data_IF_741714670542
#
_entry.id   IF_741714670542
#
_cell.length_a   1.000
_cell.length_b   1.000
_cell.length_c   1.000
_cell.angle_alpha   90.00
_cell.angle_beta   90.00
_cell.angle_gamma   90.00
#
_symmetry.space_group_name_H-M   'P 1'
#
loop_
_entity.id
_entity.type
_entity.pdbx_description
1 polymer ?
#
# COMPACT_ATOMS: atom_id res chain seq x y z
N UNK A 1 -7.51 0.15 13.24
CA UNK A 1 -8.53 -0.09 11.83
C UNK A 1 -8.19 -0.16 10.72
N UNK A 2 -7.94 -1.22 9.67
CA UNK A 2 -7.57 -1.50 8.70
C UNK A 2 -8.98 -1.32 7.55
N UNK A 3 -8.63 -1.03 6.57
CA UNK A 3 -9.36 -0.48 5.40
C UNK A 3 -8.55 -1.67 4.09
N UNK A 4 -8.99 -2.32 3.11
CA UNK A 4 -8.82 -2.71 1.68
C UNK A 4 -9.53 -2.18 0.97
N UNK A 5 -9.80 -3.33 -0.25
CA UNK A 5 -11.15 -3.33 -1.54
C UNK A 5 -12.32 -3.08 -0.92
N UNK A 6 -12.77 -1.94 -1.43
CA UNK A 6 -14.17 -1.39 -1.07
C UNK A 6 -15.47 -1.32 -2.80
N UNK A 7 -16.82 -2.34 -2.60
CA UNK A 7 -17.20 -2.79 -3.13
C UNK A 7 -17.96 -1.28 -4.15
N UNK A 8 -18.24 -0.34 -3.25
CA UNK A 8 -18.96 0.92 -3.91
C UNK A 8 -18.31 2.18 -2.91
N UNK A 9 -18.58 3.16 -3.31
CA UNK A 9 -18.41 4.42 -2.74
C UNK A 9 -19.50 4.23 -1.50
N UNK A 10 -20.48 4.25 -1.42
CA UNK A 10 -21.27 4.15 -0.68
C UNK A 10 -21.35 3.56 0.49
N UNK A 11 -20.28 2.20 0.68
CA UNK A 11 -19.39 1.66 1.36
C UNK A 11 -18.37 2.57 2.47
N UNK A 12 -17.76 2.91 1.04
CA UNK A 12 -16.50 3.83 2.08
C UNK A 12 -17.15 5.38 2.84
N UNK A 13 -18.03 6.09 2.03
CA UNK A 13 -18.80 6.99 2.45
C UNK A 13 -19.65 6.86 4.33
N UNK A 14 -20.01 5.32 4.47
CA UNK A 14 -20.61 4.86 5.43
C UNK A 14 -19.57 4.20 6.47
N UNK A 15 -18.33 4.24 6.08
CA UNK A 15 -16.97 4.04 6.76
C UNK A 15 -16.52 5.18 7.50
N UNK A 16 -16.71 6.05 6.10
CA UNK A 16 -15.99 7.51 7.45
C UNK A 16 -17.02 8.02 7.70
N UNK A 17 -18.23 8.05 7.89
CA UNK A 17 -19.27 8.30 8.73
C UNK A 17 -19.29 7.19 9.70
N UNK A 18 -19.02 6.45 9.88
CA UNK A 18 -19.07 5.61 11.45
C UNK A 18 -17.65 6.00 12.46
N UNK A 19 -16.92 6.09 11.54
CA UNK A 19 -15.34 6.39 12.09
C UNK A 19 -14.91 7.74 12.35
N UNK A 20 -15.75 8.72 11.70
CA UNK A 20 -15.40 10.33 12.14
C UNK A 20 -15.11 10.64 13.94
N UNK A 21 -16.45 10.23 14.40
CA UNK A 21 -16.42 10.34 15.80
C UNK A 21 -15.44 9.34 16.85
N UNK A 22 -14.54 8.69 16.24
CA UNK A 22 -14.11 7.39 16.83
C UNK A 22 -12.22 7.94 17.04
N UNK A 23 -12.00 7.75 18.37
CA UNK A 23 -10.47 7.84 18.53
C UNK A 23 -9.57 6.18 18.23
N UNK A 24 -9.77 6.30 17.12
CA UNK A 24 -8.79 4.80 16.25
C UNK A 24 -7.48 5.44 15.60
N UNK A 25 -6.14 4.59 15.54
CA UNK A 25 -5.50 4.50 14.20
C UNK A 25 -6.22 4.10 13.01
N UNK A 26 -5.74 4.67 12.06
CA UNK A 26 -6.86 4.30 10.47
C UNK A 26 -5.58 4.28 9.48
N UNK A 27 -5.51 2.78 8.87
CA UNK A 27 -4.70 2.38 8.07
C UNK A 27 -5.56 1.93 6.92
N UNK A 28 -5.46 2.57 5.89
CA UNK A 28 -5.74 2.82 4.33
C UNK A 28 -4.86 2.18 3.08
N UNK A 29 -5.33 0.75 2.94
CA UNK A 29 -5.38 0.47 1.58
C UNK A 29 -5.79 0.80 0.85
N UNK A 30 -5.72 1.57 -0.08
CA UNK A 30 -6.72 2.67 -1.33
C UNK A 30 -6.26 2.13 -2.59
N UNK A 31 -7.26 0.87 -2.74
CA UNK A 31 -7.47 0.23 -3.44
C UNK A 31 -8.43 0.74 -5.18
N UNK A 32 -7.68 1.23 -5.98
CA UNK A 32 -7.83 2.49 -6.95
C UNK A 32 -7.86 1.64 -7.91
N UNK A 33 -6.42 1.58 -8.52
CA UNK A 33 -5.79 1.68 -10.05
C UNK A 33 -4.56 0.58 -10.00
N UNK A 34 -4.09 0.30 -11.03
CA UNK A 34 -2.49 0.16 -11.12
C UNK A 34 -1.86 0.06 -12.88
N UNK A 35 -0.76 -0.11 -12.81
CA UNK A 35 -0.13 0.01 -14.19
C UNK A 35 -0.61 1.69 -14.93
N UNK A 36 -0.62 2.41 -13.91
CA UNK A 36 -0.70 3.77 -14.65
C UNK A 36 -2.29 4.10 -15.26
N UNK A 37 -3.54 3.04 -14.43
CA UNK A 37 -4.94 3.26 -15.08
C UNK A 37 -5.52 2.76 -13.88
N UNK A 38 -6.55 3.55 -13.26
CA UNK A 38 -8.03 3.21 -12.22
C UNK A 38 -8.73 2.27 -13.15
N UNK A 39 -8.74 0.93 -12.69
CA UNK A 39 -9.84 -0.26 -12.26
C UNK A 39 -11.25 0.40 -13.13
N UNK A 40 -11.13 0.02 -13.95
CA UNK A 40 -12.75 0.23 -14.88
C UNK A 40 -14.29 0.14 -13.94
N UNK A 41 -14.14 -0.78 -12.64
CA UNK A 41 -15.27 -0.68 -12.03
C UNK A 41 -15.13 0.35 -11.10
N UNK A 42 -14.61 1.37 -11.13
CA UNK A 42 -14.47 2.54 -10.38
C UNK A 42 -14.84 3.41 -11.01
N UNK A 43 -15.71 5.05 -10.93
CA UNK A 43 -15.72 5.79 -11.31
C UNK A 43 -15.48 7.18 -10.15
N UNK A 44 -15.98 8.27 -10.64
CA UNK A 44 -15.30 9.59 -10.17
C UNK A 44 -15.78 9.71 -8.86
N UNK A 45 -17.28 8.95 -8.64
CA UNK A 45 -17.64 9.13 -7.20
C UNK A 45 -16.74 7.82 -6.16
N UNK A 46 -16.39 6.97 -6.44
CA UNK A 46 -15.45 6.14 -5.90
C UNK A 46 -14.13 6.82 -5.36
N UNK A 47 -13.48 7.58 -6.61
CA UNK A 47 -12.10 7.99 -5.92
C UNK A 47 -12.46 8.93 -5.27
N UNK A 48 -13.22 10.21 -5.34
CA UNK A 48 -13.67 11.59 -4.10
C UNK A 48 -14.16 10.36 -2.66
N UNK A 49 -14.81 9.53 -2.72
CA UNK A 49 -14.60 8.93 -1.61
C UNK A 49 -13.60 8.62 -0.87
N UNK A 50 -12.72 7.71 -1.92
CA UNK A 50 -11.60 7.03 -1.59
C UNK A 50 -10.40 8.45 -0.65
N UNK A 51 -10.40 9.61 -1.30
CA UNK A 51 -9.75 10.65 -0.75
C UNK A 51 -10.01 11.23 0.55
N UNK A 52 -11.51 10.61 0.42
CA UNK A 52 -11.77 11.30 2.21
C UNK A 52 -11.82 10.53 2.91
N UNK A 53 -11.77 9.17 2.84
CA UNK A 53 -11.03 8.34 3.67
C UNK A 53 -9.73 8.27 3.91
N UNK A 54 -8.71 8.71 3.46
CA UNK A 54 -7.46 8.68 3.09
C UNK A 54 -7.01 10.08 3.59
N UNK A 55 -8.03 10.96 3.54
CA UNK A 55 -8.21 12.03 4.36
C UNK A 55 -8.04 11.97 6.00
N UNK A 56 -9.03 10.90 6.39
CA UNK A 56 -8.85 10.53 7.79
C UNK A 56 -7.62 10.08 7.96
N UNK A 57 -7.33 9.27 7.34
CA UNK A 57 -6.19 8.02 7.53
C UNK A 57 -4.80 8.58 8.00
N UNK A 58 -4.37 7.59 9.28
CA UNK A 58 -2.70 7.77 9.89
C UNK A 58 -2.18 7.34 8.66
N UNK A 59 -2.21 6.13 8.62
CA UNK A 59 -1.38 5.82 7.38
C UNK A 59 -1.96 4.71 6.45
N UNK A 60 -1.21 5.29 5.37
CA UNK A 60 -1.67 4.57 3.52
C UNK A 60 -0.57 3.60 3.02
N UNK A 61 -1.20 2.97 2.56
CA UNK A 61 0.00 1.90 1.54
C UNK A 61 -0.10 2.21 0.06
N UNK A 62 -0.78 2.80 -0.96
CA UNK A 62 -0.93 3.11 -1.84
C UNK A 62 0.16 2.69 -2.74
N UNK A 63 -0.05 1.90 -4.01
CA UNK A 63 1.02 1.64 -5.04
C UNK A 63 0.90 3.28 -5.78
N UNK A 64 2.10 3.06 -7.01
CA UNK A 64 2.42 4.16 -7.62
C UNK A 64 0.97 4.87 -8.47
N UNK A 65 0.38 3.97 -8.35
CA UNK A 65 -0.48 4.62 -10.25
C UNK A 65 -1.58 5.14 -8.98
N UNK A 66 -1.94 4.61 -7.57
CA UNK A 66 -2.88 4.68 -6.77
C UNK A 66 -2.58 5.94 -6.09
N UNK A 67 -1.34 6.38 -5.49
CA UNK A 67 -0.64 7.27 -5.12
C UNK A 67 -0.71 8.85 -6.28
N UNK A 68 -0.72 8.55 -7.30
CA UNK A 68 -0.84 9.54 -8.36
C UNK A 68 -2.12 9.78 -8.51
N UNK A 69 -3.40 9.19 -8.44
CA UNK A 69 -4.74 9.22 -9.13
C UNK A 69 -5.33 10.29 -7.44
N UNK A 70 -4.71 9.84 -6.18
CA UNK A 70 -5.15 10.41 -5.30
C UNK A 70 -4.83 11.92 -4.55
N UNK A 71 -3.34 12.00 -5.42
CA UNK A 71 -2.47 13.31 -5.43
C UNK A 71 -2.90 14.13 -6.46
N UNK A 72 -3.79 14.11 -7.56
CA UNK A 72 -3.91 14.28 -8.81
C UNK A 72 -2.44 14.45 -9.38
N UNK A 73 -1.71 13.59 -9.60
CA UNK A 73 -0.31 14.03 -10.09
C UNK A 73 -0.20 12.94 -11.55
N UNK A 74 1.45 13.45 -12.33
CA UNK A 74 1.20 12.61 -13.42
C UNK A 74 2.04 11.19 -13.06
N UNK A 75 1.78 9.98 -13.89
CA UNK A 75 2.68 8.96 -13.33
C UNK A 75 4.86 9.11 -13.35
N UNK A 76 4.65 10.36 -14.34
CA UNK A 76 6.39 10.69 -14.82
C UNK A 76 6.78 11.63 -13.81
N UNK A 77 5.76 12.31 -12.62
CA UNK A 77 6.37 12.93 -11.78
C UNK A 77 7.30 12.26 -10.75
N UNK A 78 8.44 12.57 -10.00
CA UNK A 78 9.21 12.47 -9.16
C UNK A 78 8.29 11.46 -8.10
N UNK A 79 8.36 10.03 -7.68
CA UNK A 79 7.43 9.67 -6.49
C UNK A 79 7.90 10.43 -5.15
N UNK A 80 9.29 10.63 -4.99
CA UNK A 80 9.68 12.16 -3.88
C UNK A 80 8.58 12.81 -3.68
N UNK A 81 8.25 13.91 -5.22
CA UNK A 81 7.25 14.78 -4.82
C UNK A 81 5.86 14.01 -4.64
N UNK A 82 5.81 13.32 -5.49
CA UNK A 82 4.52 12.57 -4.94
C UNK A 82 4.04 12.46 -3.84
N UNK A 83 4.82 11.52 -2.86
CA UNK A 83 4.83 11.54 -1.58
C UNK A 83 4.90 12.62 -0.59
N UNK A 84 5.22 13.22 -0.74
CA UNK A 84 4.97 15.19 0.16
C UNK A 84 3.49 15.78 0.00
N UNK A 85 3.20 15.14 -1.31
CA UNK A 85 1.66 16.00 -0.70
C UNK A 85 0.63 15.05 -0.25
N UNK A 86 1.09 14.11 0.50
CA UNK A 86 0.02 13.36 1.73
C UNK A 86 0.59 14.04 2.42
N UNK A 87 0.40 15.36 3.05
CA UNK A 87 0.33 15.79 4.39
C UNK A 87 0.05 15.35 6.04
N UNK A 88 0.80 15.29 6.78
CA UNK A 88 0.61 15.34 7.94
C UNK A 88 0.21 13.63 8.43
N UNK A 89 0.58 12.93 7.34
CA UNK A 89 0.48 11.07 7.09
C UNK A 89 1.74 10.75 6.81
N UNK A 90 1.88 9.17 7.19
CA UNK A 90 2.88 8.30 7.16
C UNK A 90 2.06 7.65 5.84
N UNK A 91 3.22 7.11 5.07
CA UNK A 91 2.70 6.57 3.81
C UNK A 91 3.63 5.72 3.41
N UNK A 92 3.23 4.92 2.46
CA UNK A 92 4.55 3.78 1.77
C UNK A 92 4.01 3.28 0.62
N UNK A 93 4.27 4.27 -0.53
CA UNK A 93 4.26 3.70 -1.52
C UNK A 93 5.09 2.48 -2.46
N UNK A 94 3.99 1.56 -2.69
CA UNK A 94 4.13 0.34 -3.09
C UNK A 94 4.51 0.46 -4.66
N UNK A 95 5.84 -0.53 -5.02
CA UNK A 95 5.83 -0.95 -6.64
C UNK A 95 6.24 0.33 -6.90
N UNK A 96 7.56 0.61 -6.34
CA UNK A 96 8.77 1.65 -6.97
C UNK A 96 9.30 0.99 -7.28
N UNK A 97 10.05 1.32 -9.08
CA UNK A 97 11.06 0.72 -9.64
C UNK A 97 12.33 2.16 -9.70
N UNK A 98 13.19 1.43 -9.42
CA UNK A 98 14.71 2.13 -9.62
C UNK A 98 15.29 0.98 -10.05
N UNK A 99 16.30 1.22 -11.11
CA UNK A 99 16.96 0.67 -12.01
C UNK A 99 16.16 -0.77 -12.05
N UNK A 100 17.43 -1.91 -12.06
CA UNK A 100 16.72 -3.22 -11.45
C UNK A 100 15.72 -4.09 -10.74
N UNK A 101 16.40 -2.86 -9.51
CA UNK A 101 14.94 -2.95 -8.21
C UNK A 101 13.46 -2.81 -8.45
N UNK A 102 12.79 -3.12 -7.11
CA UNK A 102 11.39 -2.65 -6.68
C UNK A 102 11.57 -2.59 -5.77
N UNK A 103 10.26 -2.07 -4.66
CA UNK A 103 10.47 -1.76 -3.65
C UNK A 103 9.39 -0.73 -3.34
N UNK A 104 9.98 0.09 -1.88
CA UNK A 104 9.19 1.07 -1.40
C UNK A 104 9.82 2.20 -1.08
N UNK A 105 8.67 3.47 -1.39
CA UNK A 105 9.27 4.65 -0.91
C UNK A 105 7.86 4.83 0.38
N UNK A 106 9.16 5.61 1.09
CA UNK A 106 8.40 5.61 2.42
C UNK A 106 8.35 6.56 3.29
N UNK A 107 7.35 7.27 4.02
CA UNK A 107 7.22 8.60 4.28
C UNK A 107 6.89 8.92 5.46
N UNK A 108 7.97 9.02 6.91
CA UNK A 108 7.92 8.70 7.98
C UNK A 108 7.86 10.04 8.76
N UNK A 109 6.79 10.95 8.96
CA UNK A 109 7.37 12.47 9.06
C UNK A 109 7.86 12.78 8.01
N UNK A 110 8.56 13.69 8.61
CA UNK A 110 9.60 14.67 7.64
C UNK A 110 10.62 13.68 6.90
N UNK A 111 11.23 12.19 7.58
CA UNK A 111 11.94 11.59 7.09
C UNK A 111 11.38 10.55 5.87
N UNK A 112 12.12 10.70 4.34
CA UNK A 112 11.52 10.15 3.71
C UNK A 112 13.02 9.10 2.98
N UNK A 113 12.85 7.90 2.63
CA UNK A 113 13.88 6.94 2.44
C UNK A 113 13.34 5.96 1.28
N UNK A 114 14.04 4.88 0.93
CA UNK A 114 14.01 3.67 -0.19
C UNK A 114 14.02 2.86 0.55
N UNK A 115 12.82 1.36 0.63
CA UNK A 115 13.61 0.03 0.83
C UNK A 115 13.56 -0.89 -0.51
N UNK A 116 14.94 -1.08 -1.33
CA UNK A 116 14.90 -1.84 -2.83
C UNK A 116 14.96 -3.25 -2.19
N UNK A 117 14.20 -4.17 -3.24
CA UNK A 117 14.87 -5.52 -3.24
C UNK A 117 15.09 -5.80 -4.91
N UNK A 118 15.88 -6.91 -5.05
CA UNK A 118 16.15 -7.26 -6.39
C UNK A 118 15.07 -7.58 -7.14
N UNK A 119 14.64 -7.23 -8.57
CA UNK A 119 13.05 -7.58 -9.11
C UNK A 119 13.39 -8.95 -9.42
N UNK A 120 11.98 -10.07 -9.35
CA UNK A 120 11.97 -10.92 -9.73
C UNK A 120 11.23 -10.75 -10.72
N UNK A 121 11.31 -11.86 -11.82
CA UNK A 121 10.81 -11.97 -12.91
C UNK A 121 9.17 -12.32 -12.98
N UNK A 122 8.81 -13.17 -12.52
CA UNK A 122 7.17 -13.56 -12.18
C UNK A 122 6.68 -12.55 -11.33
N UNK A 123 5.34 -12.01 -12.24
CA UNK A 123 4.67 -11.40 -11.54
C UNK A 123 3.33 -12.11 -10.31
N UNK A 124 3.96 -11.95 -9.20
CA UNK A 124 2.97 -12.69 -8.11
C UNK A 124 1.79 -11.75 -7.91
N UNK A 125 0.53 -12.08 -7.85
CA UNK A 125 -0.64 -11.56 -6.96
C UNK A 125 -0.91 -11.72 -5.60
N UNK A 126 -1.43 -10.50 -4.64
CA UNK A 126 -1.33 -11.15 -3.55
C UNK A 126 -0.26 -10.38 -2.57
N UNK A 127 0.85 -9.73 -3.26
CA UNK A 127 1.99 -9.07 -2.20
C UNK A 127 1.68 -7.86 -1.81
N UNK A 128 0.66 -7.11 -2.12
CA UNK A 128 0.24 -5.96 -1.28
C UNK A 128 -0.25 -6.07 0.07
N UNK A 129 -1.59 -7.44 -0.34
CA UNK A 129 -2.23 -7.98 0.76
C UNK A 129 -1.62 -7.96 2.18
N UNK A 130 -0.36 -9.45 1.44
CA UNK A 130 0.88 -10.03 2.28
C UNK A 130 1.31 -8.50 3.19
N UNK A 131 1.83 -7.74 2.41
CA UNK A 131 2.76 -6.69 2.91
C UNK A 131 1.97 -6.12 4.19
N UNK A 132 0.37 -5.10 3.64
CA UNK A 132 -0.30 -4.83 4.25
C UNK A 132 -0.61 -5.50 5.36
N UNK A 133 -0.62 -6.83 5.68
CA UNK A 133 -1.14 -7.69 6.70
C UNK A 133 0.45 -7.40 7.79
N UNK A 134 1.52 -7.79 7.37
CA UNK A 134 2.80 -7.77 7.70
C UNK A 134 3.07 -6.29 8.74
N UNK A 135 2.22 -5.62 7.61
CA UNK A 135 2.53 -3.88 8.44
C UNK A 135 1.62 -3.93 9.76
N UNK A 136 0.32 -3.94 9.63
CA UNK A 136 -0.49 -3.87 10.60
C UNK A 136 0.26 -4.82 11.74
N UNK A 137 -0.20 -6.13 11.26
CA UNK A 137 0.42 -6.97 13.00
C UNK A 137 1.33 -6.31 13.50
N UNK A 138 2.70 -5.74 12.89
CA UNK A 138 4.11 -5.34 13.24
C UNK A 138 3.53 -3.71 13.77
N UNK A 139 2.88 -2.72 13.43
CA UNK A 139 2.39 -1.50 13.80
C UNK A 139 1.98 -2.15 15.58
N UNK A 140 0.95 -2.71 15.14
CA UNK A 140 -0.08 -2.90 16.67
C UNK A 140 0.97 -3.35 17.85
N UNK A 141 2.42 -4.18 17.38
CA UNK A 141 3.23 -4.53 18.29
C UNK A 141 4.96 -2.98 18.51
N UNK A 142 4.56 -2.56 17.90
CA UNK A 142 5.78 -1.70 18.22
C UNK A 142 5.01 0.00 18.34
N UNK A 143 4.47 -0.01 17.62
CA UNK A 143 3.66 1.59 17.49
C UNK A 143 5.05 2.10 16.85
N UNK A 144 5.50 1.57 15.82
CA UNK A 144 7.39 2.79 15.27
C UNK A 144 6.63 2.34 13.65
N UNK A 145 6.07 3.28 12.79
CA UNK A 145 5.80 3.14 11.20
C UNK A 145 6.96 2.48 10.71
N UNK A 146 8.53 3.06 10.49
CA UNK A 146 9.20 3.07 9.43
C UNK A 146 10.15 1.54 10.32
N UNK A 147 9.67 1.11 11.28
CA UNK A 147 10.48 -0.20 11.81
C UNK A 147 9.33 -1.36 11.18
N UNK A 148 8.11 -0.93 11.20
CA UNK A 148 7.09 -2.20 10.87
C UNK A 148 7.47 -2.17 9.02
N UNK A 149 6.86 -1.03 8.67
CA UNK A 149 7.87 -1.26 7.01
C UNK A 149 8.74 -1.64 6.73
N UNK A 150 9.61 -1.45 7.34
CA UNK A 150 11.14 -2.54 6.95
C UNK A 150 10.61 -3.93 7.10
N UNK A 151 9.84 -4.25 8.64
CA UNK A 151 9.71 -5.63 9.23
C UNK A 151 8.93 -6.13 7.54
N UNK A 152 7.87 -5.65 7.16
CA UNK A 152 6.62 -5.83 6.40
C UNK A 152 7.29 -6.13 4.77
N UNK A 153 8.50 -5.23 4.55
CA UNK A 153 8.92 -5.30 3.21
C UNK A 153 10.03 -6.85 3.21
N UNK A 154 10.61 -7.14 4.12
CA UNK A 154 11.69 -8.02 4.41
C UNK A 154 10.84 -9.34 4.23
N UNK A 155 9.55 -9.58 5.15
CA UNK A 155 8.83 -10.05 5.49
C UNK A 155 8.00 -10.87 4.15
N UNK A 156 7.40 -9.94 3.27
CA UNK A 156 6.94 -10.19 2.13
C UNK A 156 8.04 -10.55 0.88
N UNK A 157 9.24 -10.27 0.73
CA UNK A 157 10.08 -10.40 0.01
C UNK A 157 10.48 -11.69 0.31
N UNK A 158 10.78 -12.47 1.66
CA UNK A 158 10.79 -13.67 2.13
C UNK A 158 9.72 -14.68 1.61
N UNK A 159 8.76 -14.51 1.70
CA UNK A 159 7.33 -15.11 1.66
C UNK A 159 7.17 -15.63 -0.47
N UNK A 160 8.03 -14.15 -0.96
CA UNK A 160 8.23 -14.07 -2.65
C UNK A 160 9.17 -15.29 -2.67
N UNK A 161 10.51 -15.54 -1.95
CA UNK A 161 11.67 -16.24 -2.35
C UNK A 161 11.28 -17.62 -2.17
N UNK A 162 10.19 -17.53 -1.04
CA UNK A 162 9.38 -19.13 -0.87
C UNK A 162 9.05 -19.66 -1.69
N UNK A 163 7.85 -18.81 -2.62
CA UNK A 163 6.94 -19.22 -3.35
C UNK A 163 7.80 -19.11 -4.86
N UNK A 164 9.02 -18.99 -4.97
CA UNK A 164 9.46 -19.15 -6.23
C UNK A 164 10.25 -19.95 -6.54
N UNK A 165 10.15 -20.46 -5.29
CA UNK A 165 10.94 -22.08 -5.18
C UNK A 165 10.26 -22.73 -5.32
N UNK A 166 9.16 -22.95 -5.17
CA UNK A 166 8.19 -24.28 -5.05
C UNK A 166 8.00 -24.86 -6.81
N UNK A 167 8.43 -25.73 -7.29
CA UNK A 167 7.66 -26.59 -8.82
C UNK A 167 6.16 -26.02 -8.53
N UNK A 168 6.11 -25.66 -9.86
CA UNK A 168 4.78 -25.18 -10.42
C UNK A 168 4.16 -24.06 -9.54
N UNK A 169 4.64 -23.61 -8.92
CA UNK A 169 4.13 -22.48 -7.78
C UNK A 169 2.90 -21.31 -8.85
N UNK A 170 2.03 -21.05 -8.28
CA UNK A 170 1.04 -20.34 -8.73
C UNK A 170 1.14 -18.87 -8.82
N UNK A 171 1.29 -17.90 -9.42
CA UNK A 171 0.98 -16.68 -9.47
C UNK A 171 0.41 -16.32 -8.61
N UNK A 172 -0.92 -16.68 -8.52
CA UNK A 172 -2.11 -16.17 -7.49
C UNK A 172 -2.15 -16.29 -6.27
N UNK A 173 -0.97 -16.98 -5.47
CA UNK A 173 -0.91 -16.95 -4.31
C UNK A 173 0.54 -17.14 -3.86
N UNK A 174 0.55 -16.73 -2.17
CA UNK A 174 2.40 -16.31 -2.04
C UNK A 174 1.99 -17.26 -0.56
N UNK A 175 3.00 -18.14 -0.62
CA UNK A 175 3.50 -18.68 0.07
C UNK A 175 3.97 -18.72 1.83
N UNK A 176 3.26 -17.55 2.64
CA UNK A 176 3.22 -17.19 3.37
C UNK A 176 3.37 -17.77 4.53
N UNK A 177 2.77 -19.03 4.80
CA UNK A 177 3.02 -19.93 5.73
C UNK A 177 4.24 -20.71 6.13
N UNK A 178 4.69 -20.18 5.46
CA UNK A 178 6.29 -20.93 5.62
C UNK A 178 7.30 -19.63 6.07
N UNK A 179 7.07 -18.35 6.40
CA UNK A 179 7.73 -17.43 7.06
C UNK A 179 6.78 -16.81 7.79
N UNK A 180 5.78 -17.18 8.63
CA UNK A 180 4.83 -16.36 9.63
C UNK A 180 5.98 -16.97 11.07
#
# INVERSE_FOLDING_TARGET
VYTGFFNSYKQIDYICDYLKDKEVKLFVDPVLGDNGNRFKCFDDNYQKSLKNLVGMADYISPNLTEACLLTDSNINEDPVEIIKKFKNKKVVITSIHKDDKIGYLVKDDDEIFHILNNKVKDELHGTGDVFASFLCAKMIQTNNFSESVIHAAKKTNDCITATLKEKGHSIYSLNFEQVI
#
